data_IF_371843784306
#
_entry.id   IF_371843784306
#
_cell.length_a   1.000
_cell.length_b   1.000
_cell.length_c   1.000
_cell.angle_alpha   90.00
_cell.angle_beta   90.00
_cell.angle_gamma   90.00
#
_symmetry.space_group_name_H-M   'P 1'
#
loop_
_entity.id
_entity.type
_entity.pdbx_description
1 polymer ?
#
# COMPACT_ATOMS: atom_id res chain seq x y z
N UNK A 1 -19.65 -15.32 -30.46
CA UNK A 1 -19.34 -15.67 -29.10
C UNK A 1 -18.69 -17.13 -28.94
N UNK A 2 -18.17 -17.44 -29.34
CA UNK A 2 -17.39 -19.24 -29.37
C UNK A 2 -15.81 -18.98 -29.35
N UNK A 3 -15.09 -18.01 -29.99
CA UNK A 3 -13.71 -18.10 -30.54
C UNK A 3 -12.79 -17.90 -29.24
N UNK A 4 -12.92 -16.98 -28.27
CA UNK A 4 -12.24 -16.28 -27.41
C UNK A 4 -11.75 -17.37 -26.23
N UNK A 5 -12.74 -18.23 -26.09
CA UNK A 5 -12.33 -19.45 -25.06
C UNK A 5 -11.29 -20.67 -25.64
N UNK A 6 -10.87 -20.45 -27.25
CA UNK A 6 -10.03 -21.74 -27.26
C UNK A 6 -8.53 -20.85 -27.12
N UNK A 7 -8.28 -19.58 -27.04
CA UNK A 7 -7.01 -19.22 -27.46
C UNK A 7 -6.12 -18.38 -25.78
N UNK A 8 -6.98 -19.40 -24.59
CA UNK A 8 -5.96 -19.36 -23.21
C UNK A 8 -5.78 -20.93 -23.16
N UNK A 9 -4.69 -21.38 -23.81
CA UNK A 9 -4.09 -22.53 -23.42
C UNK A 9 -2.64 -22.35 -22.81
N UNK A 10 -2.91 -21.36 -22.04
CA UNK A 10 -2.05 -21.01 -20.61
C UNK A 10 -2.64 -21.90 -19.50
N UNK A 11 -1.87 -22.66 -19.28
CA UNK A 11 -2.15 -23.74 -18.49
C UNK A 11 -2.14 -23.42 -17.12
N UNK A 12 -2.94 -23.89 -16.24
CA UNK A 12 -2.93 -23.46 -14.40
C UNK A 12 -2.14 -23.42 -13.76
N UNK A 13 -1.19 -24.52 -14.47
CA UNK A 13 0.09 -24.66 -13.28
C UNK A 13 1.38 -23.31 -13.75
N UNK A 14 1.31 -22.52 -15.23
CA UNK A 14 2.10 -21.17 -14.96
C UNK A 14 1.47 -20.30 -14.59
N UNK A 15 0.33 -20.02 -14.22
CA UNK A 15 -0.25 -19.28 -13.04
C UNK A 15 0.19 -19.57 -11.26
N UNK A 16 0.68 -20.88 -11.21
CA UNK A 16 0.62 -21.75 -9.71
C UNK A 16 1.99 -22.01 -9.71
N UNK A 17 2.96 -21.26 -10.58
CA UNK A 17 4.31 -21.57 -10.71
C UNK A 17 5.61 -20.27 -10.16
N UNK A 18 4.93 -18.91 -10.03
CA UNK A 18 5.79 -18.18 -9.89
C UNK A 18 5.08 -17.34 -8.69
N UNK A 19 4.88 -18.47 -7.44
CA UNK A 19 5.02 -17.66 -6.05
C UNK A 19 6.78 -17.55 -5.57
N UNK A 20 6.18 -16.27 -6.47
CA UNK A 20 7.90 -15.76 -5.70
C UNK A 20 8.03 -15.10 -3.74
N UNK A 21 8.77 -16.20 -3.71
CA UNK A 21 8.86 -16.69 -2.26
C UNK A 21 8.24 -14.93 -1.16
N UNK A 22 7.43 -15.47 -0.26
CA UNK A 22 6.79 -14.89 0.49
C UNK A 22 8.11 -14.43 1.39
N UNK A 23 8.75 -13.22 1.12
CA UNK A 23 9.99 -12.77 1.98
C UNK A 23 9.16 -11.90 3.45
N UNK A 24 9.40 -12.54 4.40
CA UNK A 24 9.11 -12.42 5.29
C UNK A 24 7.63 -11.85 5.46
N UNK A 25 7.08 -12.85 6.23
CA UNK A 25 5.76 -12.67 7.16
C UNK A 25 6.29 -12.72 8.60
N UNK A 26 7.05 -11.64 8.51
CA UNK A 26 7.46 -10.72 9.95
C UNK A 26 6.01 -10.02 9.99
N UNK A 27 5.93 -9.89 11.62
CA UNK A 27 4.56 -9.09 12.07
C UNK A 27 4.69 -7.99 11.21
N UNK A 28 3.20 -7.61 10.95
CA UNK A 28 3.43 -6.23 9.92
C UNK A 28 4.14 -4.94 10.64
N UNK A 29 5.50 -4.54 10.18
CA UNK A 29 5.86 -3.65 10.92
C UNK A 29 5.20 -2.43 11.08
N UNK A 30 5.12 -2.34 11.96
CA UNK A 30 4.77 -0.48 12.20
C UNK A 30 5.34 0.28 12.11
N UNK A 31 4.71 0.80 10.61
CA UNK A 31 5.53 2.00 10.09
C UNK A 31 4.91 2.82 10.54
N UNK A 32 5.39 4.53 11.02
CA UNK A 32 5.14 5.87 11.06
C UNK A 32 5.92 6.59 10.14
N UNK A 33 5.68 7.92 9.93
CA UNK A 33 6.58 9.24 9.22
C UNK A 33 8.19 8.78 9.57
N UNK A 34 8.93 8.63 10.53
CA UNK A 34 9.85 8.61 11.36
C UNK A 34 10.51 7.43 10.67
N UNK A 35 10.04 6.16 10.80
CA UNK A 35 10.42 5.14 10.47
C UNK A 35 10.67 4.68 8.95
N UNK A 36 9.83 5.10 8.08
CA UNK A 36 10.17 5.47 6.61
C UNK A 36 11.08 6.52 6.32
N UNK A 37 11.60 7.62 6.91
CA UNK A 37 12.50 8.30 7.04
C UNK A 37 13.54 8.24 7.36
N UNK A 38 13.94 7.22 8.68
CA UNK A 38 15.15 5.96 8.56
C UNK A 38 14.86 5.32 8.14
N UNK A 39 14.10 4.81 6.74
CA UNK A 39 14.76 3.29 6.21
C UNK A 39 15.26 3.73 5.21
N UNK A 40 16.54 3.79 4.47
CA UNK A 40 17.42 3.85 3.38
C UNK A 40 16.81 3.01 2.54
N UNK A 41 16.08 1.93 2.68
CA UNK A 41 15.50 1.01 2.16
C UNK A 41 14.40 1.59 1.07
N UNK A 42 13.57 2.77 2.18
CA UNK A 42 12.44 2.58 1.82
C UNK A 42 11.94 2.84 0.14
N UNK A 43 11.02 2.26 -0.36
CA UNK A 43 10.47 3.25 -1.80
C UNK A 43 10.79 5.02 -2.24
N UNK A 44 11.98 5.50 -2.97
CA UNK A 44 11.97 6.95 -3.24
C UNK A 44 10.81 7.58 -3.21
N UNK A 45 9.80 7.26 -3.50
CA UNK A 45 8.63 7.94 -3.78
C UNK A 45 7.58 7.83 -2.24
N UNK A 46 7.87 6.97 -1.55
CA UNK A 46 6.98 6.89 -0.31
C UNK A 46 7.80 7.83 0.77
N UNK A 47 9.39 7.79 1.10
CA UNK A 47 10.19 8.44 1.57
C UNK A 47 9.93 10.07 0.97
N UNK A 48 9.38 10.48 -0.18
CA UNK A 48 8.93 11.67 -0.40
C UNK A 48 7.90 12.69 -0.48
N UNK A 49 7.41 11.49 -0.28
CA UNK A 49 5.73 11.95 0.52
C UNK A 49 6.05 11.66 2.21
N UNK A 50 6.85 11.26 2.50
CA UNK A 50 7.06 11.46 4.36
C UNK A 50 7.86 12.91 4.47
N UNK A 51 8.65 12.74 3.30
CA UNK A 51 9.25 14.11 3.92
C UNK A 51 8.37 15.60 3.74
N UNK A 52 7.09 15.53 2.35
CA UNK A 52 6.46 16.35 2.49
C UNK A 52 5.75 16.72 3.55
N UNK A 53 6.28 17.81 4.39
CA UNK A 53 5.71 18.26 5.40
C UNK A 53 3.76 18.52 5.51
N UNK A 54 3.89 19.09 4.60
CA UNK A 54 2.79 19.98 3.97
C UNK A 54 1.50 19.20 3.83
N UNK A 55 2.26 18.06 2.56
CA UNK A 55 1.09 16.96 2.37
C UNK A 55 0.27 16.01 3.79
N UNK A 56 1.61 15.85 4.24
CA UNK A 56 1.43 14.90 5.59
C UNK A 56 0.56 15.57 6.09
N UNK A 57 0.84 17.07 6.51
CA UNK A 57 -0.10 17.62 7.94
C UNK A 57 -1.15 17.85 6.85
N UNK A 58 -1.61 18.08 6.11
CA UNK A 58 -3.05 18.19 5.15
C UNK A 58 -3.74 17.53 5.39
N UNK A 59 -2.82 16.26 4.97
CA UNK A 59 -4.20 14.65 4.69
C UNK A 59 -3.96 13.90 6.05
N UNK A 60 -3.42 14.65 6.94
CA UNK A 60 -3.77 13.90 8.38
C UNK A 60 -3.19 12.09 8.22
N UNK A 61 -2.00 11.49 7.57
CA UNK A 61 -1.99 10.66 6.91
C UNK A 61 -1.15 9.82 8.83
N UNK A 62 -2.65 8.98 9.04
CA UNK A 62 -2.11 8.01 10.29
C UNK A 62 -1.27 7.04 10.02
N UNK A 63 -0.52 6.48 11.08
CA UNK A 63 0.26 5.27 11.62
C UNK A 63 0.01 3.97 10.91
N UNK A 64 -1.53 3.85 10.45
CA UNK A 64 -2.11 2.94 10.02
C UNK A 64 -1.76 3.13 8.57
N UNK A 65 -1.88 3.99 7.73
CA UNK A 65 -1.82 4.22 6.62
C UNK A 65 -0.55 4.41 5.94
N UNK A 66 0.11 4.75 7.01
CA UNK A 66 1.93 4.56 6.78
C UNK A 66 2.46 3.02 6.81
N UNK A 67 1.53 2.18 7.73
CA UNK A 67 1.51 0.70 7.62
C UNK A 67 1.59 0.59 6.54
N UNK A 68 0.16 0.74 5.55
CA UNK A 68 -0.38 -0.22 4.71
C UNK A 68 0.12 0.26 3.21
N UNK A 69 0.32 1.61 3.06
CA UNK A 69 1.71 2.27 1.92
C UNK A 69 2.51 1.47 1.80
N UNK A 70 2.92 1.10 2.78
CA UNK A 70 4.48 0.36 2.75
C UNK A 70 4.51 -0.62 2.67
N UNK A 71 3.26 -1.56 2.84
CA UNK A 71 3.26 -2.98 2.58
C UNK A 71 3.09 -3.23 1.47
N UNK A 72 2.44 -2.57 0.64
CA UNK A 72 2.28 -2.58 -1.03
C UNK A 72 3.02 -2.47 -1.43
N UNK A 73 3.03 -3.99 -2.76
CA UNK A 73 4.38 -3.71 -3.17
C UNK A 73 4.59 -3.28 -4.67
N UNK A 74 5.00 -2.48 -4.70
CA UNK A 74 5.29 -0.98 -6.00
C UNK A 74 6.32 -1.34 -6.57
N UNK A 75 6.37 -1.14 -8.18
CA UNK A 75 7.41 -0.90 -8.26
C UNK A 75 8.25 0.08 -8.25
N UNK A 76 9.84 -0.05 -7.62
CA UNK A 76 10.69 1.08 -7.09
C UNK A 76 10.77 2.65 -7.76
N UNK A 77 9.97 2.74 -8.79
CA UNK A 77 10.11 3.56 -9.70
C UNK A 77 8.67 4.64 -9.17
N UNK A 78 8.47 4.06 -8.46
CA UNK A 78 6.73 4.82 -8.13
C UNK A 78 6.75 6.38 -7.64
N UNK A 79 6.44 7.28 -8.00
CA UNK A 79 6.75 8.67 -7.82
C UNK A 79 5.61 9.10 -6.38
N UNK A 80 6.37 10.15 -5.57
CA UNK A 80 5.44 10.51 -4.57
C UNK A 80 3.78 10.66 -5.22
N UNK A 81 4.12 11.43 -6.69
CA UNK A 81 2.18 11.47 -6.45
C UNK A 81 1.38 9.78 -6.48
N UNK A 82 2.34 8.66 -7.44
CA UNK A 82 2.15 7.52 -7.41
C UNK A 82 1.48 7.27 -5.77
N UNK A 83 2.08 7.37 -5.07
CA UNK A 83 1.80 6.81 -3.28
C UNK A 83 0.83 7.91 -3.11
N UNK A 84 0.71 9.20 -3.21
CA UNK A 84 -0.78 9.88 -2.96
C UNK A 84 -1.94 9.52 -3.62
N UNK A 85 -1.51 8.98 -4.83
CA UNK A 85 -2.96 8.19 -5.28
C UNK A 85 -3.51 7.07 -4.26
N UNK A 86 -2.25 5.77 -4.23
CA UNK A 86 -2.83 5.18 -3.52
C UNK A 86 -3.26 5.31 -1.98
N UNK A 87 -2.94 5.93 -1.44
CA UNK A 87 -3.52 6.49 -0.49
C UNK A 87 -4.88 7.05 -0.32
N UNK A 88 -5.37 7.84 -1.44
CA UNK A 88 -6.83 8.14 -1.62
C UNK A 88 -7.53 7.08 -2.04
N UNK A 89 -6.99 6.07 -3.03
CA UNK A 89 -7.62 4.76 -3.12
C UNK A 89 -7.87 3.85 -2.18
N UNK A 90 -6.73 3.74 -1.27
CA UNK A 90 -7.26 2.87 -0.35
C UNK A 90 -8.25 3.94 0.88
N UNK A 91 -8.27 4.63 1.07
CA UNK A 91 -9.53 5.91 1.59
C UNK A 91 -10.57 5.49 0.90
N UNK A 92 -10.79 5.16 -0.52
CA UNK A 92 -11.75 5.24 -1.02
C UNK A 92 -12.78 3.90 -0.65
N UNK A 93 -11.81 2.67 -0.64
CA UNK A 93 -12.45 1.68 0.08
C UNK A 93 -12.23 1.13 1.10
N UNK A 94 -11.91 1.60 1.88
CA UNK A 94 -11.45 1.53 3.56
C UNK A 94 -13.29 2.19 3.85
N UNK A 95 -13.71 2.06 4.65
CA UNK A 95 -15.18 2.34 5.46
C UNK A 95 -14.46 3.36 6.50
N UNK A 96 -14.55 4.85 6.54
CA UNK A 96 -14.00 5.72 7.41
C UNK A 96 -13.57 4.32 8.76
N UNK A 97 -12.77 4.48 9.26
CA UNK A 97 -12.63 3.55 10.70
C UNK A 97 -13.44 4.47 11.37
N UNK A 98 -14.54 3.70 11.79
CA UNK A 98 -15.70 3.88 13.07
C UNK A 98 -14.74 4.82 14.19
N UNK A 99 -15.04 6.06 14.19
CA UNK A 99 -15.21 7.06 15.23
C UNK A 99 -15.96 6.10 16.26
N UNK A 100 -14.85 6.08 16.96
CA UNK A 100 -16.22 4.88 18.64
C UNK A 100 -16.65 6.06 18.79
N UNK A 101 -18.12 5.67 18.41
CA UNK A 101 -19.43 7.13 19.06
C UNK A 101 -19.80 6.01 20.47
N UNK A 102 -18.80 6.46 21.68
CA UNK A 102 -19.33 6.48 22.81
C UNK A 102 -20.49 6.75 23.13
N UNK A 103 -21.23 5.70 23.46
CA UNK A 103 -23.02 5.91 23.50
C UNK A 103 -22.53 6.52 25.18
N UNK A 104 -23.38 7.19 25.30
CA UNK A 104 -23.18 7.77 26.81
C UNK A 104 -24.96 6.93 27.02
N UNK A 105 -24.61 6.20 28.37
CA UNK A 105 -26.16 5.64 28.95
C UNK A 105 -26.58 7.00 29.86
#
# INVERSE_FOLDING_TARGET
>A
WCDVARQLDVSLDTLLMEETRPQHLGEPRRMNKLAILADYSAPAGLRALALDGTLVDALQISDAEWTQLAAVPLAPSVSKTGYLQLLISLRSIQPPASDHVATPD
#
